data_IF_097354845388
#
_entry.id   IF_097354845388
#
_cell.length_a   1.000
_cell.length_b   1.000
_cell.length_c   1.000
_cell.angle_alpha   90.00
_cell.angle_beta   90.00
_cell.angle_gamma   90.00
#
_symmetry.space_group_name_H-M   'P 1'
#
loop_
_entity.id
_entity.type
_entity.pdbx_description
1 polymer ?
#
# COMPACT_ATOMS: atom_id res chain seq x y z
N UNK A 1 -2.11 -0.32 15.32
CA UNK A 1 -2.07 1.51 16.08
C UNK A 1 -3.03 2.22 15.45
N UNK A 2 -3.69 2.92 16.16
CA UNK A 2 -4.55 4.33 15.58
C UNK A 2 -3.42 5.46 15.36
N UNK A 3 -3.00 6.01 14.28
CA UNK A 3 -2.47 7.46 14.55
C UNK A 3 -3.00 8.57 15.12
N UNK A 4 -2.48 9.38 15.91
CA UNK A 4 -2.49 10.49 16.53
C UNK A 4 -3.76 11.39 15.92
N UNK A 5 -3.74 11.27 14.86
CA UNK A 5 -4.32 12.23 13.75
C UNK A 5 -5.80 11.46 13.73
N UNK A 6 -5.89 10.34 13.82
CA UNK A 6 -6.69 9.48 13.24
C UNK A 6 -8.31 10.01 13.27
N UNK A 7 -8.55 11.14 14.60
CA UNK A 7 -10.16 11.63 14.58
C UNK A 7 -10.40 12.47 13.52
N UNK A 8 -9.02 13.03 13.65
CA UNK A 8 -9.33 14.39 12.39
C UNK A 8 -9.19 14.03 10.97
N UNK A 9 -8.35 13.13 10.47
CA UNK A 9 -8.11 12.86 9.80
C UNK A 9 -9.54 11.74 8.60
N UNK A 10 -10.19 11.07 9.82
CA UNK A 10 -11.58 10.41 9.82
C UNK A 10 -12.74 11.59 9.05
N UNK A 11 -12.90 12.66 10.07
CA UNK A 11 -13.56 13.97 9.73
C UNK A 11 -13.52 14.27 8.62
N UNK A 12 -12.12 14.42 7.93
CA UNK A 12 -12.24 15.24 6.71
C UNK A 12 -12.27 14.33 5.88
N UNK A 13 -12.32 13.03 5.64
CA UNK A 13 -12.48 11.88 5.00
C UNK A 13 -14.31 11.72 4.60
N UNK A 14 -14.93 11.97 5.98
CA UNK A 14 -16.36 12.47 5.83
C UNK A 14 -16.83 13.32 5.32
N UNK A 15 -16.66 14.53 5.65
CA UNK A 15 -16.44 15.81 4.64
C UNK A 15 -16.27 15.63 3.44
N UNK A 16 -15.45 15.21 2.78
CA UNK A 16 -14.65 15.00 1.72
C UNK A 16 -15.94 14.17 0.75
N UNK A 17 -16.48 13.30 1.20
CA UNK A 17 -17.51 12.18 0.71
C UNK A 17 -18.41 12.73 0.64
N UNK A 18 -18.91 13.84 1.40
CA UNK A 18 -20.06 14.16 1.37
C UNK A 18 -20.53 15.29 0.64
N UNK A 19 -19.66 15.80 0.04
CA UNK A 19 -19.56 16.54 -1.26
C UNK A 19 -20.48 16.08 -2.56
N UNK A 20 -20.95 17.16 -3.36
CA UNK A 20 -21.00 16.33 -4.56
C UNK A 20 -20.19 15.31 -5.09
N UNK A 21 -20.97 14.18 -5.63
CA UNK A 21 -20.62 13.05 -6.56
C UNK A 21 -19.44 12.44 -6.65
N UNK A 22 -18.34 12.53 -5.30
CA UNK A 22 -17.50 12.33 -4.67
C UNK A 22 -17.69 10.61 -4.36
N UNK A 23 -19.03 10.21 -3.55
CA UNK A 23 -19.22 9.27 -2.94
C UNK A 23 -19.16 8.21 -4.04
N UNK A 24 -20.19 8.53 -5.57
CA UNK A 24 -20.33 7.98 -6.98
C UNK A 24 -18.98 7.40 -7.66
N UNK A 25 -18.10 8.94 -7.43
CA UNK A 25 -16.90 8.87 -8.15
C UNK A 25 -16.10 7.70 -7.61
N UNK A 26 -15.63 7.76 -6.20
CA UNK A 26 -15.43 6.48 -5.26
C UNK A 26 -15.91 5.21 -5.67
N UNK A 27 -17.39 5.17 -5.58
CA UNK A 27 -17.97 3.45 -6.02
C UNK A 27 -17.78 3.39 -7.72
N UNK A 28 -17.14 3.77 -8.49
CA UNK A 28 -16.97 3.73 -9.74
C UNK A 28 -15.31 2.81 -9.69
N UNK A 29 -14.36 3.81 -9.26
CA UNK A 29 -12.84 3.49 -8.82
C UNK A 29 -12.64 2.63 -7.95
N UNK A 30 -13.61 1.53 -7.50
CA UNK A 30 -13.42 0.78 -6.53
C UNK A 30 -14.16 -0.80 -7.19
N UNK A 31 -15.31 -0.39 -8.36
CA UNK A 31 -15.55 -1.46 -9.48
C UNK A 31 -14.63 -1.52 -10.88
N UNK A 32 -13.61 -0.33 -10.72
CA UNK A 32 -12.74 -0.55 -11.60
C UNK A 32 -11.96 -2.15 -11.98
N UNK A 33 -12.01 -2.97 -12.77
CA UNK A 33 -10.83 -4.00 -12.84
C UNK A 33 -9.68 -3.39 -12.58
N UNK A 34 -8.73 -4.91 -11.91
CA UNK A 34 -7.34 -4.20 -11.59
C UNK A 34 -6.48 -5.50 -12.80
N UNK A 35 -7.48 -5.82 -13.93
CA UNK A 35 -6.30 -6.83 -14.83
C UNK A 35 -5.08 -5.72 -15.61
N UNK A 36 -5.31 -4.73 -15.79
CA UNK A 36 -4.63 -3.86 -16.69
C UNK A 36 -3.04 -3.76 -15.24
N UNK A 37 -3.16 -3.68 -14.54
CA UNK A 37 -2.64 -3.47 -13.19
C UNK A 37 -1.30 -4.48 -13.20
N UNK A 38 -1.82 -6.25 -13.10
CA UNK A 38 -1.60 -7.26 -13.10
C UNK A 38 -0.93 -6.91 -14.34
N UNK A 39 -1.07 -6.92 -15.65
CA UNK A 39 0.25 -6.91 -16.94
C UNK A 39 0.95 -5.78 -16.56
N UNK A 40 0.66 -4.61 -15.98
CA UNK A 40 2.22 -3.72 -16.04
C UNK A 40 2.97 -4.69 -14.83
N UNK A 41 2.78 -4.89 -13.95
CA UNK A 41 3.71 -5.60 -12.79
C UNK A 41 4.53 -6.31 -13.45
N UNK A 42 4.05 -7.24 -14.20
CA UNK A 42 4.62 -8.07 -15.19
C UNK A 42 5.67 -7.97 -16.12
N UNK A 43 5.38 -6.57 -16.36
CA UNK A 43 6.34 -5.87 -17.68
C UNK A 43 7.22 -5.07 -16.92
N UNK A 44 7.44 -4.61 -15.74
CA UNK A 44 8.50 -3.88 -15.13
C UNK A 44 9.02 -3.87 -14.79
N UNK A 45 10.46 -3.44 -14.67
CA UNK A 45 11.61 -3.54 -14.32
C UNK A 45 11.90 -2.12 -14.04
N UNK A 46 11.61 -1.69 -13.28
CA UNK A 46 12.27 -0.49 -12.23
C UNK A 46 12.35 -1.32 -10.89
N UNK A 47 13.29 -0.39 -10.56
CA UNK A 47 13.64 -0.77 -8.80
C UNK A 47 12.14 -0.68 -7.87
N UNK A 48 12.09 -1.80 -7.39
CA UNK A 48 10.88 -1.39 -6.70
C UNK A 48 10.61 -2.68 -4.88
N UNK A 49 10.18 -1.50 -3.98
CA UNK A 49 10.27 -1.97 -2.86
C UNK A 49 8.27 -2.68 -2.60
N UNK A 50 8.00 -3.74 -2.12
CA UNK A 50 6.80 -3.90 -1.97
C UNK A 50 6.93 -4.23 -0.34
N UNK A 51 6.05 -3.58 0.26
CA UNK A 51 5.85 -3.39 1.62
C UNK A 51 4.50 -4.30 1.71
N UNK A 52 3.77 -4.87 2.88
CA UNK A 52 3.10 -5.41 3.07
C UNK A 52 2.92 -5.75 4.23
N UNK A 53 1.37 -5.38 4.88
CA UNK A 53 0.89 -5.70 6.42
C UNK A 53 0.37 -7.16 6.62
N UNK A 54 0.86 -8.02 7.37
CA UNK A 54 0.08 -9.74 7.97
C UNK A 54 -1.12 -9.53 8.02
N UNK A 55 -2.11 -8.38 8.44
CA UNK A 55 -3.30 -8.11 8.70
C UNK A 55 -3.93 -7.08 8.39
N UNK A 56 -3.53 -7.39 6.72
CA UNK A 56 -3.80 -6.18 5.42
C UNK A 56 -5.84 -7.03 5.09
N UNK A 57 -7.04 -6.52 5.95
CA UNK A 57 -8.32 -7.00 5.01
C UNK A 57 -8.38 -6.57 3.42
N UNK A 58 -7.95 -5.86 3.04
CA UNK A 58 -8.17 -5.88 1.59
C UNK A 58 -7.85 -7.15 0.71
N UNK A 59 -6.95 -8.18 1.28
CA UNK A 59 -6.04 -9.72 1.07
C UNK A 59 -6.64 -10.54 1.70
N UNK A 60 -7.02 -11.63 0.88
CA UNK A 60 -7.25 -12.75 1.41
C UNK A 60 -6.19 -13.47 2.28
N UNK A 61 -4.83 -13.22 1.71
CA UNK A 61 -4.05 -13.83 1.93
C UNK A 61 -2.45 -12.59 1.86
N UNK A 62 -2.38 -11.60 2.78
CA UNK A 62 -1.33 -10.39 2.47
C UNK A 62 -0.14 -11.41 2.10
N UNK A 63 0.12 -12.16 2.83
CA UNK A 63 1.89 -12.53 2.58
C UNK A 63 1.75 -13.41 1.43
N UNK A 64 0.72 -13.94 0.57
CA UNK A 64 1.11 -14.62 -0.95
C UNK A 64 1.14 -13.67 -1.39
N UNK A 65 0.09 -12.24 -1.41
CA UNK A 65 -0.39 -11.38 -2.68
C UNK A 65 1.36 -10.81 -2.54
N UNK A 66 1.95 -10.54 -1.45
CA UNK A 66 3.46 -9.31 -1.22
C UNK A 66 4.55 -10.51 -2.09
N UNK A 67 4.30 -11.93 -1.32
CA UNK A 67 5.11 -12.82 -1.98
C UNK A 67 5.32 -12.43 -3.84
N UNK A 68 4.05 -13.35 -4.18
CA UNK A 68 3.34 -12.57 -5.73
C UNK A 68 4.59 -11.58 -6.58
N UNK A 69 3.95 -10.12 -5.72
CA UNK A 69 4.45 -8.74 -6.01
C UNK A 69 6.15 -9.04 -6.23
N UNK A 70 6.68 -9.71 -5.12
CA UNK A 70 8.00 -10.01 -4.86
C UNK A 70 8.63 -10.71 -6.20
N UNK A 71 8.19 -11.00 -6.46
CA UNK A 71 8.81 -12.55 -7.76
C UNK A 71 8.16 -11.51 -8.82
N UNK A 72 7.24 -11.32 -8.91
CA UNK A 72 7.25 -10.27 -10.63
C UNK A 72 8.11 -9.05 -10.56
N UNK A 73 8.31 -8.66 -9.18
CA UNK A 73 9.64 -7.50 -9.37
C UNK A 73 10.77 -7.57 -9.51
N UNK A 74 11.21 -8.73 -8.97
CA UNK A 74 12.25 -9.06 -9.05
C UNK A 74 12.87 -8.61 -6.99
N UNK A 75 12.02 -8.49 -6.15
CA UNK A 75 12.59 -7.81 -4.92
C UNK A 75 12.20 -8.45 -3.92
N UNK A 76 12.35 -8.71 -2.90
CA UNK A 76 12.55 -9.08 -1.56
C UNK A 76 11.40 -8.13 -0.60
N UNK A 77 10.13 -8.88 -0.43
CA UNK A 77 9.03 -8.34 -0.29
C UNK A 77 9.48 -7.75 1.50
N UNK A 78 9.40 -6.46 1.81
CA UNK A 78 8.76 -6.31 3.56
C UNK A 78 7.68 -6.11 4.01
N UNK A 79 7.69 -7.87 4.57
CA UNK A 79 6.22 -8.46 5.64
C UNK A 79 6.69 -7.60 7.01
N UNK A 80 5.35 -6.89 7.41
CA UNK A 80 5.38 -6.75 8.86
C UNK A 80 4.12 -7.27 9.50
N UNK A 81 5.01 -8.38 10.34
CA UNK A 81 3.84 -8.69 11.28
C UNK A 81 3.37 -8.14 12.16
N UNK A 82 1.21 -8.16 12.13
CA UNK A 82 1.02 -7.08 12.96
C UNK A 82 0.55 -6.01 12.30
N UNK A 83 1.18 -5.51 11.35
CA UNK A 83 0.40 -4.27 10.54
C UNK A 83 -0.75 -4.70 9.59
N UNK A 84 -1.52 -3.61 9.68
CA UNK A 84 -2.81 -4.02 8.83
C UNK A 84 -2.60 -3.20 7.46
N UNK A 85 -3.54 -2.42 6.65
CA UNK A 85 -3.41 -2.14 5.45
C UNK A 85 -2.64 -0.89 5.44
N UNK A 86 -2.30 -0.15 6.15
CA UNK A 86 -1.26 0.91 6.46
C UNK A 86 0.30 1.00 6.89
N UNK A 87 1.36 0.41 6.94
CA UNK A 87 2.11 -0.88 7.58
C UNK A 87 2.63 0.45 8.32
N UNK A 88 3.25 1.45 7.31
CA UNK A 88 3.91 3.28 7.51
C UNK A 88 3.14 3.77 8.18
N UNK A 89 1.90 3.76 8.70
CA UNK A 89 1.35 4.73 9.26
C UNK A 89 1.40 4.13 11.19
N UNK A 90 1.02 2.24 11.07
CA UNK A 90 0.59 2.03 12.29
C UNK A 90 2.21 1.54 12.77
N UNK A 91 3.50 0.84 12.45
CA UNK A 91 4.69 0.65 12.95
C UNK A 91 6.03 1.47 11.74
N UNK A 92 5.71 2.87 12.00
CA UNK A 92 6.77 3.52 11.06
C UNK A 92 8.36 3.20 11.69
N UNK A 93 8.63 3.03 12.81
CA UNK A 93 9.52 1.86 12.78
C UNK A 93 10.37 1.33 12.44
N UNK A 94 9.55 0.46 11.49
CA UNK A 94 9.47 -1.22 11.20
C UNK A 94 9.53 -0.84 9.46
N UNK A 95 9.23 0.47 9.29
CA UNK A 95 8.69 0.46 7.40
C UNK A 95 9.97 1.85 7.38
N UNK A 96 9.80 2.51 8.05
CA UNK A 96 10.90 3.79 7.47
C UNK A 96 12.37 3.47 7.35
N UNK A 97 12.98 2.52 7.83
CA UNK A 97 14.74 2.73 7.83
C UNK A 97 14.71 1.70 6.22
N UNK A 98 13.95 0.76 6.20
CA UNK A 98 14.12 -0.13 5.21
C UNK A 98 13.47 0.65 3.53
N UNK A 99 12.83 1.59 3.80
CA UNK A 99 11.76 3.01 2.35
C UNK A 99 13.21 3.23 2.66
N UNK A 100 13.83 4.01 3.53
CA UNK A 100 15.50 4.90 3.20
C UNK A 100 16.24 4.63 2.54
N UNK A 101 16.56 3.47 3.02
CA UNK A 101 17.88 2.33 2.56
C UNK A 101 17.41 2.20 1.05
N UNK A 102 16.32 1.84 0.70
CA UNK A 102 15.87 2.02 -0.65
C UNK A 102 16.03 3.08 -1.43
N UNK A 103 15.61 4.35 -1.05
CA UNK A 103 15.52 5.69 -1.69
C UNK A 103 17.31 6.02 -1.52
N UNK A 104 18.25 5.55 -0.59
CA UNK A 104 19.18 5.86 -1.40
C UNK A 104 20.00 4.97 -2.33
N UNK A 105 19.63 4.19 -2.38
CA UNK A 105 20.09 2.99 -3.31
C UNK A 105 19.41 3.82 -4.70
N UNK A 106 18.52 3.85 -5.02
CA UNK A 106 17.75 4.10 -6.09
C UNK A 106 18.01 5.82 -5.99
N UNK A 107 18.16 6.63 -5.81
CA UNK A 107 18.65 7.56 -5.94
C UNK A 107 20.60 7.84 -6.33
N UNK A 108 21.06 7.08 -5.92
CA UNK A 108 22.75 7.25 -6.14
C UNK A 108 23.34 6.46 -7.59
N UNK A 109 21.85 5.91 -7.94
CA UNK A 109 21.78 5.56 -9.69
C UNK A 109 21.43 7.07 -10.71
#
# INVERSE_FOLDING_TARGET
>A
KKPADHAEAKAALAANLREPDRMEALRTMIGLSKADTTTIVGRSRVPALVVMGTQDPDFPDPVAEARWLGEALGTEPLVIEGAGHYPHLEMPERVAPTLLDFLARVGAE
#
